data_IF_712229340732
#
_entry.id   IF_712229340732
#
_cell.length_a   1.000
_cell.length_b   1.000
_cell.length_c   1.000
_cell.angle_alpha   90.00
_cell.angle_beta   90.00
_cell.angle_gamma   90.00
#
_symmetry.space_group_name_H-M   'P 1'
#
loop_
_entity.id
_entity.type
_entity.pdbx_description
1 polymer ?
#
# COMPACT_ATOMS: atom_id res chain seq x y z
N UNK A 1 -53.95 -6.64 46.80
CA UNK A 1 -53.41 -8.25 46.07
C UNK A 1 -52.23 -8.31 46.26
N UNK A 2 -50.92 -8.76 46.44
CA UNK A 2 -49.87 -9.31 46.85
C UNK A 2 -49.01 -9.12 45.52
N UNK A 3 -48.19 -8.74 45.78
CA UNK A 3 -45.74 -9.00 45.82
C UNK A 3 -46.09 -9.69 44.56
N UNK A 4 -45.14 -9.44 43.67
CA UNK A 4 -43.30 -9.96 44.47
C UNK A 4 -42.26 -8.93 43.95
N UNK A 5 -41.37 -8.77 44.23
CA UNK A 5 -39.78 -8.47 44.02
C UNK A 5 -39.03 -9.97 44.33
N UNK A 6 -38.28 -9.89 43.54
CA UNK A 6 -37.10 -11.33 43.99
C UNK A 6 -35.64 -10.73 43.83
N UNK A 7 -35.25 -10.73 44.88
CA UNK A 7 -34.00 -10.06 44.84
C UNK A 7 -33.17 -11.31 44.25
N UNK A 8 -31.57 -10.95 43.40
CA UNK A 8 -31.04 -11.68 43.17
C UNK A 8 -29.50 -12.26 44.61
N UNK A 9 -29.07 -13.08 45.22
CA UNK A 9 -27.89 -13.56 45.81
C UNK A 9 -26.89 -14.07 45.38
N UNK A 10 -25.81 -13.67 45.19
CA UNK A 10 -24.65 -14.72 44.74
C UNK A 10 -24.46 -14.66 46.24
N UNK A 11 -23.07 -16.60 46.65
CA UNK A 11 -22.27 -16.37 47.67
C UNK A 11 -21.17 -17.81 46.47
N UNK A 12 -20.28 -17.09 46.67
CA UNK A 12 -19.18 -18.28 46.72
C UNK A 12 -18.72 -18.96 47.72
N UNK A 13 -18.74 -20.48 47.56
CA UNK A 13 -17.79 -20.68 48.74
C UNK A 13 -16.76 -22.02 48.27
N UNK A 14 -15.96 -21.83 48.60
CA UNK A 14 -14.79 -22.38 48.25
C UNK A 14 -14.45 -24.47 48.31
N UNK A 15 -13.27 -24.87 47.58
CA UNK A 15 -12.55 -26.09 47.98
C UNK A 15 -12.50 -26.47 49.39
N UNK A 16 -12.77 -28.07 49.29
CA UNK A 16 -11.47 -28.99 49.69
C UNK A 16 -11.28 -30.44 48.70
N UNK A 17 -10.13 -30.80 49.07
CA UNK A 17 -9.30 -31.92 48.20
C UNK A 17 -9.88 -33.37 48.90
N UNK A 18 -9.90 -34.26 48.30
CA UNK A 18 -9.59 -35.88 48.86
C UNK A 18 -9.08 -36.90 47.41
N UNK A 19 -8.07 -37.01 47.59
CA UNK A 19 -7.23 -37.81 46.33
C UNK A 19 -7.22 -39.42 46.71
N UNK A 20 -8.32 -40.23 45.61
CA UNK A 20 -7.95 -41.84 45.49
C UNK A 20 -6.88 -41.61 44.07
N UNK A 21 -5.92 -42.58 44.40
CA UNK A 21 -5.06 -43.01 43.11
C UNK A 21 -5.97 -44.71 42.68
N UNK A 22 -6.23 -44.38 41.64
CA UNK A 22 -6.78 -45.84 40.29
C UNK A 22 -5.62 -46.43 39.56
N UNK A 23 -4.67 -46.55 39.54
CA UNK A 23 -3.61 -47.37 38.59
C UNK A 23 -4.64 -48.03 37.77
N UNK A 24 -4.54 -47.47 36.22
CA UNK A 24 -5.24 -48.20 35.23
C UNK A 24 -3.83 -48.56 34.24
N UNK A 25 -3.59 -49.62 34.35
CA UNK A 25 -3.00 -50.49 33.27
C UNK A 25 -2.66 -49.70 32.25
N UNK A 26 -1.83 -49.53 30.93
CA UNK A 26 -1.42 -48.97 29.63
C UNK A 26 -1.48 -50.05 29.31
N UNK A 27 -2.61 -50.37 28.01
CA UNK A 27 -2.47 -51.60 26.92
C UNK A 27 -1.17 -50.56 26.12
N UNK A 28 -0.20 -50.95 25.68
CA UNK A 28 0.78 -50.72 24.25
C UNK A 28 -0.13 -50.79 23.74
N UNK A 29 -0.13 -49.56 23.14
CA UNK A 29 -1.19 -48.98 21.58
C UNK A 29 -0.10 -49.44 20.37
N UNK A 30 -0.78 -50.27 19.60
CA UNK A 30 0.44 -50.79 18.30
C UNK A 30 0.64 -50.06 17.47
N UNK A 31 2.11 -49.92 16.96
CA UNK A 31 2.23 -48.96 16.14
C UNK A 31 1.65 -48.52 14.75
N UNK A 32 1.40 -47.06 14.79
CA UNK A 32 0.59 -46.79 13.31
C UNK A 32 1.60 -46.57 12.29
N UNK A 33 1.48 -47.60 11.04
CA UNK A 33 1.54 -47.48 10.38
C UNK A 33 1.57 -46.55 9.65
N UNK A 34 2.80 -45.48 9.55
CA UNK A 34 2.65 -44.15 8.49
C UNK A 34 3.07 -44.26 6.88
N UNK A 35 1.80 -44.33 6.66
CA UNK A 35 1.51 -44.38 4.87
C UNK A 35 2.66 -42.95 4.96
N UNK A 36 2.79 -43.07 3.65
CA UNK A 36 4.28 -42.31 3.20
C UNK A 36 3.35 -41.58 1.99
N UNK A 37 2.60 -40.71 2.42
CA UNK A 37 2.63 -39.27 1.23
C UNK A 37 3.39 -39.08 0.77
N UNK A 38 3.62 -39.57 -0.93
CA UNK A 38 3.99 -38.89 -1.82
C UNK A 38 3.99 -37.28 -2.01
N UNK A 39 4.79 -36.55 -2.31
CA UNK A 39 4.64 -35.51 -2.29
C UNK A 39 4.23 -35.43 -4.28
N UNK A 40 3.47 -35.44 -4.45
CA UNK A 40 2.86 -35.12 -6.23
C UNK A 40 3.01 -33.43 -6.15
N UNK A 41 4.21 -33.30 -6.16
CA UNK A 41 4.46 -31.70 -6.52
C UNK A 41 4.64 -31.54 -8.30
N UNK A 42 3.06 -31.50 -8.64
CA UNK A 42 2.98 -30.93 -9.82
C UNK A 42 3.23 -29.21 -9.88
N UNK A 43 4.56 -29.34 -10.34
CA UNK A 43 4.72 -27.58 -10.72
C UNK A 43 4.76 -27.52 -11.75
N UNK A 44 2.67 -27.06 -11.99
CA UNK A 44 2.29 -25.87 -12.22
C UNK A 44 2.96 -24.82 -12.31
N UNK A 45 3.97 -24.38 -12.93
CA UNK A 45 4.29 -23.17 -13.16
C UNK A 45 3.54 -21.58 -13.53
N UNK A 46 3.12 -20.37 -12.61
CA UNK A 46 2.01 -20.08 -12.47
C UNK A 46 2.39 -18.63 -12.85
N UNK A 47 2.77 -18.48 -14.46
CA UNK A 47 3.24 -18.05 -15.46
C UNK A 47 1.85 -16.54 -15.54
N UNK A 48 2.51 -15.45 -14.79
CA UNK A 48 1.90 -14.55 -15.41
C UNK A 48 2.60 -13.04 -16.07
N UNK A 49 1.14 -12.12 -17.47
CA UNK A 49 2.15 -11.56 -18.10
C UNK A 49 2.11 -10.02 -17.68
N UNK A 50 3.01 -9.59 -18.03
CA UNK A 50 2.82 -7.93 -17.87
C UNK A 50 3.32 -7.48 -19.02
N UNK A 51 2.07 -5.78 -18.90
CA UNK A 51 2.05 -5.16 -20.09
C UNK A 51 2.74 -4.21 -19.83
N UNK A 52 3.83 -3.70 -19.90
CA UNK A 52 4.60 -2.11 -19.33
C UNK A 52 5.05 -1.31 -20.17
N UNK A 53 4.48 -0.11 -20.16
CA UNK A 53 4.94 0.98 -20.97
C UNK A 53 6.52 1.38 -20.99
N UNK A 54 6.76 1.33 -22.37
CA UNK A 54 8.26 1.95 -22.31
C UNK A 54 8.76 2.74 -23.52
N UNK A 55 9.52 3.73 -23.30
CA UNK A 55 9.86 4.69 -23.73
C UNK A 55 11.56 5.16 -23.29
N UNK A 56 12.03 5.68 -24.43
CA UNK A 56 13.40 6.13 -23.90
C UNK A 56 14.01 7.62 -24.88
N UNK A 57 14.39 8.11 -24.40
CA UNK A 57 14.82 9.69 -24.84
C UNK A 57 16.12 9.43 -25.87
N UNK A 58 17.02 8.69 -25.14
CA UNK A 58 17.78 8.67 -25.97
C UNK A 58 17.83 7.78 -27.45
N UNK A 59 16.77 7.26 -27.77
CA UNK A 59 16.42 6.52 -28.64
C UNK A 59 14.92 6.83 -29.36
N UNK A 60 15.17 7.95 -30.18
CA UNK A 60 13.56 8.71 -30.35
C UNK A 60 12.59 7.93 -31.21
N UNK A 61 12.15 6.78 -30.31
CA UNK A 61 11.18 5.71 -31.08
C UNK A 61 9.43 6.13 -30.28
N UNK A 62 8.13 5.55 -30.50
CA UNK A 62 7.27 5.69 -29.90
C UNK A 62 6.93 4.86 -29.01
N UNK A 63 6.55 5.41 -28.04
CA UNK A 63 5.95 4.36 -26.63
C UNK A 63 5.73 3.21 -27.05
N UNK A 64 5.61 2.10 -26.60
CA UNK A 64 5.30 0.72 -26.97
C UNK A 64 5.04 0.00 -25.27
N UNK A 65 3.72 -0.90 -25.70
CA UNK A 65 3.71 -1.86 -24.48
C UNK A 65 4.25 -3.05 -24.48
N UNK A 66 5.26 -3.41 -23.86
CA UNK A 66 5.87 -4.38 -23.92
C UNK A 66 5.66 -5.78 -23.07
N UNK A 67 5.79 -6.64 -23.54
CA UNK A 67 5.21 -7.79 -22.84
C UNK A 67 6.37 -8.43 -22.15
N UNK A 68 6.50 -8.91 -20.52
CA UNK A 68 6.88 -9.88 -19.97
C UNK A 68 6.44 -10.62 -18.83
N UNK A 69 6.86 -11.90 -18.77
CA UNK A 69 6.43 -13.35 -17.99
C UNK A 69 7.22 -13.64 -17.19
N UNK A 70 6.66 -13.62 -15.94
CA UNK A 70 6.93 -13.95 -14.87
C UNK A 70 6.50 -14.97 -14.18
N UNK A 71 7.31 -16.25 -13.54
CA UNK A 71 7.04 -16.87 -12.79
C UNK A 71 6.48 -16.52 -11.05
N UNK A 72 5.15 -16.33 -11.21
CA UNK A 72 4.62 -16.15 -9.42
C UNK A 72 4.75 -16.94 -8.04
N UNK A 73 5.92 -17.97 -8.47
CA UNK A 73 6.61 -18.60 -7.44
C UNK A 73 7.38 -18.40 -7.05
N UNK A 74 8.19 -17.22 -8.34
CA UNK A 74 9.48 -16.90 -8.09
C UNK A 74 9.46 -15.73 -7.38
N UNK A 75 8.29 -14.61 -7.41
CA UNK A 75 8.12 -13.59 -7.36
C UNK A 75 7.70 -12.78 -6.16
N UNK A 76 7.83 -12.19 -5.18
CA UNK A 76 6.95 -11.63 -4.38
C UNK A 76 5.35 -11.51 -5.07
N UNK A 77 4.37 -11.20 -4.09
CA UNK A 77 3.09 -10.67 -4.48
C UNK A 77 2.65 -9.47 -4.77
N UNK A 78 3.86 -7.94 -4.84
CA UNK A 78 3.18 -7.31 -5.22
C UNK A 78 3.78 -6.14 -6.81
N UNK A 79 3.14 -5.48 -7.40
CA UNK A 79 3.59 -5.29 -8.67
C UNK A 79 5.14 -4.48 -8.56
N UNK A 80 5.42 -4.21 -7.38
CA UNK A 80 6.75 -3.54 -7.41
C UNK A 80 7.59 -4.58 -7.32
N UNK A 81 7.26 -6.12 -6.98
CA UNK A 81 8.19 -7.27 -6.67
C UNK A 81 8.51 -7.85 -8.09
N UNK A 82 7.42 -7.45 -9.34
CA UNK A 82 7.57 -7.85 -10.08
C UNK A 82 8.06 -7.00 -11.31
N UNK A 83 8.27 -5.91 -10.87
CA UNK A 83 8.72 -4.38 -11.72
C UNK A 83 10.19 -4.89 -11.12
N UNK A 84 10.87 -5.12 -10.20
CA UNK A 84 12.26 -5.44 -9.91
C UNK A 84 12.69 -6.52 -10.17
N UNK A 85 12.15 -7.68 -10.02
CA UNK A 85 12.32 -9.32 -10.81
C UNK A 85 12.68 -8.74 -12.62
N UNK A 86 11.49 -8.06 -13.03
CA UNK A 86 11.80 -7.77 -14.64
C UNK A 86 13.29 -7.28 -14.94
N UNK A 87 13.71 -5.93 -13.56
CA UNK A 87 14.75 -4.96 -13.98
C UNK A 87 15.95 -6.43 -13.56
N UNK A 88 15.85 -7.00 -12.71
CA UNK A 88 17.04 -7.54 -12.45
C UNK A 88 17.62 -9.42 -13.15
N UNK A 89 16.61 -9.44 -14.23
CA UNK A 89 16.50 -10.94 -14.00
C UNK A 89 16.30 -10.67 -15.79
N UNK A 90 15.99 -9.95 -16.18
CA UNK A 90 15.15 -9.84 -17.54
C UNK A 90 15.68 -8.93 -18.73
N UNK A 91 15.41 -7.33 -18.09
CA UNK A 91 15.24 -6.48 -18.81
C UNK A 91 16.02 -5.16 -17.94
N UNK A 92 17.43 -5.10 -17.62
CA UNK A 92 17.79 -4.01 -17.23
C UNK A 92 17.39 -2.49 -17.54
N UNK A 93 17.12 -2.46 -18.60
CA UNK A 93 16.60 -0.95 -18.89
C UNK A 93 15.67 -0.29 -18.76
N UNK A 94 14.70 -1.18 -18.04
CA UNK A 94 13.30 -0.89 -17.34
C UNK A 94 13.23 0.14 -16.13
N UNK A 95 12.86 1.35 -16.51
CA UNK A 95 13.11 2.38 -15.56
C UNK A 95 12.03 2.91 -14.47
N UNK A 96 12.01 2.40 -13.52
CA UNK A 96 10.99 2.85 -12.37
C UNK A 96 11.18 3.99 -11.15
N UNK A 97 10.53 4.72 -10.50
CA UNK A 97 10.85 5.33 -9.14
C UNK A 97 10.73 3.95 -8.19
N UNK A 98 11.13 3.70 -7.10
CA UNK A 98 10.61 3.37 -5.81
C UNK A 98 11.55 3.68 -4.60
N UNK A 99 11.32 3.65 -3.64
CA UNK A 99 12.16 3.59 -2.21
C UNK A 99 11.46 2.82 -1.31
N UNK A 100 10.69 2.76 -0.56
CA UNK A 100 10.42 2.37 0.89
C UNK A 100 9.83 0.80 1.37
N UNK A 101 8.82 0.57 0.37
CA UNK A 101 8.23 -0.59 0.22
C UNK A 101 7.13 -1.02 0.92
N UNK A 102 6.35 0.20 1.79
CA UNK A 102 5.57 -0.36 2.85
C UNK A 102 4.47 0.80 2.49
N UNK A 103 4.13 1.56 1.46
CA UNK A 103 3.64 2.65 0.79
C UNK A 103 3.21 3.80 1.88
N UNK A 104 4.66 4.42 1.94
CA UNK A 104 4.48 5.74 3.49
C UNK A 104 5.47 7.01 2.13
N UNK A 105 6.42 6.51 0.88
CA UNK A 105 6.91 7.54 0.38
C UNK A 105 6.37 7.59 -0.56
N UNK A 106 5.27 7.25 -1.15
CA UNK A 106 4.82 7.66 -2.55
C UNK A 106 5.22 7.80 -3.82
N UNK A 107 6.58 7.26 -4.24
CA UNK A 107 7.59 7.38 -5.58
C UNK A 107 6.90 6.37 -5.93
N UNK A 108 6.11 5.38 -5.94
CA UNK A 108 6.03 4.06 -6.75
C UNK A 108 4.52 4.24 -7.40
N UNK A 109 4.15 5.33 -7.29
CA UNK A 109 3.04 5.45 -7.81
C UNK A 109 2.88 5.62 -9.71
N UNK A 110 2.03 5.01 -9.91
CA UNK A 110 1.95 4.31 -11.32
C UNK A 110 0.76 4.31 -11.67
N UNK A 111 -0.09 4.03 -12.79
CA UNK A 111 -1.35 3.30 -13.19
C UNK A 111 -0.94 1.68 -13.49
N UNK A 112 -1.96 0.92 -13.13
CA UNK A 112 -1.98 -0.10 -13.01
C UNK A 112 -3.28 -1.10 -13.15
N UNK A 113 -3.40 -2.06 -14.29
CA UNK A 113 -4.63 -2.25 -14.84
C UNK A 113 -5.77 -0.62 -14.84
N UNK A 114 -5.64 0.43 -15.27
CA UNK A 114 -6.41 1.43 -15.29
C UNK A 114 -6.31 2.48 -14.03
N UNK A 115 -6.05 2.24 -13.49
CA UNK A 115 -5.65 2.47 -11.52
C UNK A 115 -5.13 3.08 -11.30
N UNK A 116 -4.42 4.39 -10.57
CA UNK A 116 -3.56 4.65 -9.74
C UNK A 116 -3.27 4.42 -8.74
N UNK A 117 -2.16 3.69 -8.23
CA UNK A 117 -2.04 3.22 -7.10
C UNK A 117 -0.50 3.25 -6.75
N UNK A 118 0.08 2.81 -5.88
CA UNK A 118 1.62 2.11 -5.58
C UNK A 118 1.85 1.01 -5.48
N UNK A 119 2.78 0.88 -6.59
CA UNK A 119 3.37 -0.49 -7.06
C UNK A 119 3.40 -1.35 -5.66
N UNK A 120 4.20 -0.76 -4.69
CA UNK A 120 4.42 -1.40 -3.20
C UNK A 120 3.80 -2.52 -2.71
N UNK A 121 2.42 -1.71 -2.70
CA UNK A 121 0.94 -2.19 -2.25
C UNK A 121 -0.11 -2.59 -3.39
N UNK A 122 -0.28 -2.89 -4.42
CA UNK A 122 -1.26 -3.13 -5.31
C UNK A 122 -0.63 -4.54 -5.81
N UNK A 123 -1.09 -5.40 -4.94
CA UNK A 123 -1.08 -6.82 -4.82
C UNK A 123 -1.32 -7.44 -6.51
N UNK A 124 -0.32 -8.09 -7.06
CA UNK A 124 -0.46 -8.85 -8.63
C UNK A 124 -1.79 -9.48 -8.04
N UNK A 125 -2.89 -9.67 -9.41
CA UNK A 125 -4.29 -10.70 -9.58
C UNK A 125 -3.91 -12.00 -9.99
N UNK A 126 -4.23 -13.20 -8.74
CA UNK A 126 -4.30 -14.45 -9.18
C UNK A 126 -4.86 -14.87 -10.23
N UNK A 127 -5.68 -14.27 -10.95
CA UNK A 127 -6.41 -14.47 -12.45
C UNK A 127 -5.00 -14.74 -13.58
N UNK A 128 -5.27 -15.40 -14.47
CA UNK A 128 -4.71 -15.42 -15.57
C UNK A 128 -4.24 -13.87 -16.64
N UNK A 129 -5.42 -13.73 -16.34
CA UNK A 129 -5.45 -11.44 -17.25
C UNK A 129 -4.13 -11.00 -17.11
N UNK A 130 -3.72 -10.51 -18.38
CA UNK A 130 -2.29 -9.56 -18.47
C UNK A 130 -3.10 -8.08 -17.43
N UNK A 131 -1.67 -8.00 -16.70
CA UNK A 131 -1.46 -6.81 -15.93
C UNK A 131 -0.90 -5.63 -16.88
N UNK A 132 -1.58 -4.32 -16.79
CA UNK A 132 -0.61 -3.62 -17.63
C UNK A 132 -0.19 -2.42 -17.02
N UNK A 133 0.83 -1.94 -16.94
CA UNK A 133 1.55 -0.77 -15.99
C UNK A 133 1.80 0.49 -17.07
N UNK A 134 1.63 1.71 -16.61
CA UNK A 134 1.75 2.47 -17.33
C UNK A 134 2.54 3.77 -16.59
N UNK A 135 2.62 4.84 -17.08
CA UNK A 135 2.97 5.65 -15.94
C UNK A 135 1.46 6.57 -15.49
N UNK A 136 1.70 7.66 -14.67
CA UNK A 136 0.97 8.12 -13.76
C UNK A 136 0.30 9.03 -14.90
N UNK A 137 -1.22 8.98 -15.39
CA UNK A 137 -1.92 9.64 -16.49
C UNK A 137 -1.48 11.10 -16.64
N UNK A 138 -1.63 11.87 -18.15
CA UNK A 138 -1.25 13.08 -18.34
C UNK A 138 -0.04 13.91 -17.24
N UNK A 139 1.22 13.45 -17.26
CA UNK A 139 2.20 13.72 -17.24
C UNK A 139 3.19 13.39 -17.85
N UNK A 140 3.96 14.43 -18.25
CA UNK A 140 5.07 14.09 -19.59
C UNK A 140 6.53 13.29 -18.71
N UNK A 141 6.40 12.37 -19.43
CA UNK A 141 7.26 10.67 -19.21
C UNK A 141 8.87 11.19 -19.35
N UNK A 142 9.50 11.40 -18.01
CA UNK A 142 11.14 10.87 -18.69
C UNK A 142 11.86 10.20 -19.05
N UNK A 143 11.35 8.86 -18.67
CA UNK A 143 11.61 7.32 -19.28
C UNK A 143 10.91 6.31 -18.74
N UNK A 144 10.45 5.35 -19.36
CA UNK A 144 9.61 4.27 -19.21
C UNK A 144 8.19 4.80 -18.13
N UNK A 145 8.42 4.43 -16.57
CA UNK A 145 7.65 4.74 -15.86
C UNK A 145 8.32 5.82 -14.70
N UNK A 146 8.66 6.43 -15.75
CA UNK A 146 9.39 7.85 -14.65
C UNK A 146 8.78 8.90 -15.32
N UNK A 147 7.67 9.98 -14.69
CA UNK A 147 7.00 10.99 -15.13
C UNK A 147 8.00 12.42 -14.51
N UNK A 148 7.53 13.40 -15.31
CA UNK A 148 8.65 14.86 -14.71
C UNK A 148 7.32 15.30 -13.61
N UNK A 149 7.53 15.62 -12.42
CA UNK A 149 6.75 15.66 -11.45
C UNK A 149 6.90 17.95 -10.82
N UNK A 150 7.60 18.16 -11.54
CA UNK A 150 8.19 19.71 -11.33
C UNK A 150 6.65 20.26 -11.33
N UNK A 151 5.85 20.30 -12.28
CA UNK A 151 4.88 20.74 -12.06
C UNK A 151 3.86 20.68 -10.66
N UNK A 152 3.65 19.36 -10.45
CA UNK A 152 3.07 19.06 -9.18
C UNK A 152 3.80 19.54 -7.55
N UNK A 153 4.77 19.81 -7.91
CA UNK A 153 5.75 20.22 -6.52
C UNK A 153 5.90 21.51 -7.20
N UNK A 154 5.78 22.61 -8.28
CA UNK A 154 5.56 23.38 -8.13
C UNK A 154 4.82 23.72 -7.66
N UNK A 155 3.32 23.55 -7.71
CA UNK A 155 2.01 23.50 -7.20
C UNK A 155 1.40 23.19 -5.52
N UNK A 156 2.62 22.46 -5.25
CA UNK A 156 2.55 22.29 -3.76
C UNK A 156 3.39 23.10 -3.10
N UNK A 157 4.56 24.00 -3.87
CA UNK A 157 5.03 25.05 -3.52
C UNK A 157 4.48 26.08 -3.36
N UNK A 158 3.44 26.52 -4.43
CA UNK A 158 2.66 27.71 -4.20
C UNK A 158 2.13 28.51 -3.69
N UNK A 159 1.33 27.13 -2.30
CA UNK A 159 0.63 27.02 -1.56
C UNK A 159 1.08 28.07 -0.16
N UNK A 160 2.32 27.24 0.09
CA UNK A 160 3.24 28.05 1.13
C UNK A 160 2.98 26.97 2.27
N UNK A 161 3.32 25.39 1.97
CA UNK A 161 2.90 24.52 2.32
C UNK A 161 4.13 24.50 3.94
N UNK A 162 3.39 25.71 5.07
CA UNK A 162 4.19 25.55 6.53
C UNK A 162 3.61 26.53 7.09
N UNK A 163 3.87 26.42 8.77
CA UNK A 163 2.97 27.41 9.42
C UNK A 163 3.58 29.03 9.19
N UNK A 164 2.67 29.41 8.97
CA UNK A 164 2.45 30.93 9.09
C UNK A 164 1.98 31.84 10.49
N UNK A 165 2.17 32.77 11.03
CA UNK A 165 2.26 33.07 12.45
C UNK A 165 2.25 34.90 12.43
N UNK A 166 0.84 35.46 12.82
CA UNK A 166 1.53 36.81 12.95
C UNK A 166 1.81 37.07 14.54
N UNK A 167 2.13 36.30 15.10
CA UNK A 167 2.44 36.65 16.67
C UNK A 167 3.89 35.94 17.40
N UNK A 168 5.08 35.64 17.59
CA UNK A 168 5.43 35.08 18.41
C UNK A 168 5.08 33.97 19.46
N UNK A 169 5.53 32.86 19.77
CA UNK A 169 5.24 32.34 20.96
C UNK A 169 5.38 33.26 22.12
N UNK A 170 4.18 33.15 23.18
CA UNK A 170 4.37 33.92 24.43
C UNK A 170 5.23 34.27 25.00
N UNK A 171 6.05 32.73 24.92
CA UNK A 171 7.36 32.58 25.74
C UNK A 171 8.34 32.07 25.11
N UNK A 172 9.20 32.34 24.82
CA UNK A 172 10.56 32.60 24.09
C UNK A 172 10.89 31.28 24.24
N UNK A 173 10.83 30.00 23.21
CA UNK A 173 11.49 28.46 23.59
C UNK A 173 10.56 27.60 23.95
N UNK A 174 9.45 28.29 24.35
CA UNK A 174 8.56 27.14 24.43
C UNK A 174 7.34 26.78 22.95
N UNK A 175 6.89 25.82 23.00
CA UNK A 175 5.81 24.88 21.96
C UNK A 175 4.79 25.48 21.99
N UNK A 176 3.83 26.21 21.00
CA UNK A 176 2.74 26.51 20.62
C UNK A 176 1.55 25.08 21.10
N UNK A 177 0.74 25.75 22.31
CA UNK A 177 -0.31 24.84 22.37
C UNK A 177 -1.15 24.86 21.83
N UNK A 178 -1.61 23.42 21.70
CA UNK A 178 -3.14 23.33 20.36
C UNK A 178 -3.46 21.87 21.17
N UNK A 179 -5.08 22.25 21.35
CA UNK A 179 -5.99 21.77 22.30
C UNK A 179 -6.13 20.06 21.26
N UNK A 180 -6.10 18.93 21.97
CA UNK A 180 -6.43 17.77 21.13
C UNK A 180 -7.72 17.67 19.97
N UNK A 181 -9.06 18.46 20.23
CA UNK A 181 -9.77 19.06 19.13
C UNK A 181 -9.19 19.73 17.89
N UNK A 182 -8.36 20.36 18.24
CA UNK A 182 -8.22 21.58 17.53
C UNK A 182 -6.94 20.67 16.00
N UNK A 183 -5.39 19.71 17.43
CA UNK A 183 -5.11 18.81 15.97
C UNK A 183 -5.84 17.80 15.35
N UNK A 184 -6.79 17.09 15.98
CA UNK A 184 -7.92 16.63 15.35
C UNK A 184 -8.12 16.72 13.84
N UNK A 185 -8.35 17.89 13.71
CA UNK A 185 -8.83 18.61 12.49
C UNK A 185 -7.75 18.29 11.67
N UNK A 186 -7.03 18.17 11.73
CA UNK A 186 -5.72 17.31 10.88
C UNK A 186 -5.52 16.42 10.43
N UNK A 187 -6.36 15.45 11.26
CA UNK A 187 -6.62 13.79 10.57
C UNK A 187 -7.59 14.13 9.33
N UNK A 188 -6.50 13.14 8.32
CA UNK A 188 -7.13 12.84 6.72
C UNK A 188 -6.22 13.68 6.07
N UNK A 189 -5.50 14.57 6.30
CA UNK A 189 -4.78 16.04 5.58
C UNK A 189 -3.68 15.85 5.55
N UNK A 190 -2.91 15.17 6.80
CA UNK A 190 -1.54 15.35 7.17
C UNK A 190 -0.77 13.95 6.56
N UNK A 191 -1.76 13.16 6.51
CA UNK A 191 -1.05 11.47 5.94
C UNK A 191 -0.66 11.69 4.60
N UNK A 192 -1.03 12.87 3.51
CA UNK A 192 -0.54 12.99 2.25
C UNK A 192 0.64 12.53 1.83
N UNK A 193 1.58 11.67 1.05
CA UNK A 193 2.42 11.29 0.98
C UNK A 193 2.72 11.75 0.05
N UNK A 194 1.91 12.49 -0.96
CA UNK A 194 2.44 13.35 -2.38
C UNK A 194 2.98 12.65 -3.38
N UNK A 195 1.97 11.36 -3.86
CA UNK A 195 2.32 10.93 -4.32
C UNK A 195 1.61 10.74 -5.97
N UNK A 196 0.93 11.95 -5.78
CA UNK A 196 0.27 12.65 -6.96
C UNK A 196 -0.94 11.55 -7.51
N UNK A 197 -0.88 10.37 -6.72
CA UNK A 197 -2.01 9.73 -7.74
C UNK A 197 -3.74 10.11 -7.79
N UNK A 198 -4.52 10.76 -6.63
CA UNK A 198 -5.47 11.67 -6.47
C UNK A 198 -5.31 12.75 -7.68
N UNK A 199 -4.42 13.62 -8.22
CA UNK A 199 -4.15 14.57 -9.04
C UNK A 199 -4.15 13.93 -10.53
N UNK A 200 -3.80 12.81 -10.73
CA UNK A 200 -3.62 12.30 -12.24
C UNK A 200 -4.83 11.25 -12.32
N UNK A 201 -5.09 11.46 -11.24
CA UNK A 201 -6.73 10.27 -11.68
C UNK A 201 -7.84 11.27 -11.94
N UNK A 202 -7.65 12.55 -11.46
CA UNK A 202 -8.51 13.55 -11.88
C UNK A 202 -8.38 14.43 -13.39
N UNK A 203 -9.22 14.30 -13.86
CA UNK A 203 -9.66 14.64 -15.37
C UNK A 203 -9.43 16.12 -15.90
N UNK A 204 -9.98 17.27 -14.38
CA UNK A 204 -9.90 18.01 -14.86
C UNK A 204 -8.60 19.09 -14.48
N UNK A 205 -7.67 18.22 -13.76
CA UNK A 205 -6.21 18.70 -13.40
C UNK A 205 -5.48 17.93 -15.11
N UNK A 206 -5.72 16.87 -15.76
CA UNK A 206 -5.32 16.16 -17.23
C UNK A 206 -5.72 17.59 -18.17
N UNK A 207 -6.73 18.15 -17.81
CA UNK A 207 -7.03 19.13 -18.73
C UNK A 207 -6.68 20.69 -18.95
N UNK A 208 -6.36 20.86 -17.48
CA UNK A 208 -5.82 22.30 -16.97
C UNK A 208 -4.83 22.40 -15.83
N UNK A 209 -4.05 22.07 -16.30
CA UNK A 209 -2.47 21.23 -14.81
C UNK A 209 -2.34 22.57 -14.78
N UNK A 210 -2.18 23.60 -15.71
CA UNK A 210 -1.35 24.84 -15.52
C UNK A 210 -2.41 25.74 -14.54
N UNK A 211 -3.57 26.00 -14.60
CA UNK A 211 -4.57 26.57 -13.73
C UNK A 211 -5.05 25.85 -12.61
N UNK A 212 -5.89 24.78 -12.89
CA UNK A 212 -5.76 23.91 -11.51
C UNK A 212 -5.40 23.18 -10.72
N UNK A 213 -4.81 23.61 -9.21
CA UNK A 213 -4.06 23.64 -8.71
C UNK A 213 -3.73 21.50 -8.33
N UNK A 214 -4.83 21.06 -8.59
CA UNK A 214 -5.19 19.61 -8.31
C UNK A 214 -5.88 18.97 -7.40
N UNK A 215 -6.22 17.98 -6.47
CA UNK A 215 -6.64 17.65 -5.01
C UNK A 215 -5.55 17.54 -3.93
N UNK A 216 -4.25 17.04 -4.43
CA UNK A 216 -3.21 17.17 -3.47
C UNK A 216 -2.89 18.70 -2.84
N UNK A 217 -2.86 19.39 -3.80
CA UNK A 217 -2.31 21.03 -3.77
C UNK A 217 -3.27 21.45 -2.60
N UNK A 218 -4.36 21.78 -3.17
CA UNK A 218 -5.68 22.17 -2.44
C UNK A 218 -5.72 21.50 -1.23
N UNK A 219 -5.41 20.07 -1.17
CA UNK A 219 -5.80 19.11 0.27
C UNK A 219 -4.85 20.05 1.48
N UNK A 220 -3.87 19.93 0.83
CA UNK A 220 -2.39 20.94 1.77
C UNK A 220 -2.78 22.25 1.46
N UNK A 221 -3.59 23.19 0.83
CA UNK A 221 -3.90 24.31 1.73
C UNK A 221 -4.92 24.68 2.57
N UNK A 222 -5.81 23.59 2.74
CA UNK A 222 -6.67 23.13 3.77
C UNK A 222 -5.84 23.17 5.32
N UNK A 223 -4.68 22.40 5.07
CA UNK A 223 -4.09 21.74 6.42
C UNK A 223 -3.69 22.27 6.98
#
# INVERSE_FOLDING_TARGET
>A
MASTILKRAITNISSTSSTSRLILLRAHASEAQAQQVTPKATSTTTLKKFQIYRWNPDTPSKPELKEYEINLKECGPMVLDALIKIKNDIDPSLTFRRSCREGICGSCAMNIDGCNGLACLTKIPSENSNTTITPLPHMFVVKDLVVDMTNFYNQYKSIEPWLKRKNPPEEKGKEILQSKKDRAKLDGMYECILCACCSTSCPSYWWNPESYLGPAALLHANR
#
